data_IF_897316257617
#
_entry.id   IF_897316257617
#
_cell.length_a   1.000
_cell.length_b   1.000
_cell.length_c   1.000
_cell.angle_alpha   90.00
_cell.angle_beta   90.00
_cell.angle_gamma   90.00
#
_symmetry.space_group_name_H-M   'P 1'
#
loop_
_entity.id
_entity.type
_entity.pdbx_description
1 polymer ?
#
# COMPACT_ATOMS: atom_id res chain seq x y z
N UNK A 1 98.23 -41.97 -0.93
CA UNK A 1 98.80 -41.70 0.47
C UNK A 1 97.78 -41.51 1.59
N UNK A 2 96.91 -42.32 1.90
CA UNK A 2 97.05 -42.56 3.59
C UNK A 2 96.58 -41.24 4.52
N UNK A 3 95.81 -41.09 5.40
CA UNK A 3 95.26 -42.27 6.50
C UNK A 3 94.05 -41.82 6.86
N UNK A 4 92.83 -42.01 7.53
CA UNK A 4 92.81 -43.22 8.30
C UNK A 4 91.84 -42.56 9.35
N UNK A 5 90.98 -43.04 9.79
CA UNK A 5 89.92 -42.83 11.48
C UNK A 5 89.12 -41.98 11.70
N UNK A 6 88.39 -41.84 12.83
CA UNK A 6 87.46 -42.92 12.88
C UNK A 6 86.14 -42.81 13.65
N UNK A 7 85.38 -43.59 13.86
CA UNK A 7 83.56 -43.60 14.19
C UNK A 7 83.59 -42.91 15.32
N UNK A 8 82.16 -42.59 15.43
CA UNK A 8 81.60 -41.62 16.94
C UNK A 8 80.12 -41.56 16.57
N UNK A 9 79.31 -42.90 16.47
CA UNK A 9 77.98 -43.50 16.09
C UNK A 9 77.08 -42.20 17.55
N UNK A 10 76.67 -40.97 16.92
CA UNK A 10 76.01 -40.30 18.54
C UNK A 10 74.21 -40.35 17.64
N UNK A 11 73.92 -41.12 18.24
CA UNK A 11 72.17 -41.01 18.09
C UNK A 11 71.32 -39.89 18.77
N UNK A 12 71.01 -39.12 17.81
CA UNK A 12 70.11 -38.01 18.38
C UNK A 12 68.85 -38.42 18.07
N UNK A 13 68.20 -39.23 19.27
CA UNK A 13 66.45 -38.81 19.15
C UNK A 13 66.09 -37.73 18.99
N UNK A 14 65.78 -36.95 17.98
CA UNK A 14 64.69 -35.97 17.83
C UNK A 14 63.35 -36.26 18.19
N UNK A 15 62.74 -35.97 19.17
CA UNK A 15 61.63 -35.62 19.66
C UNK A 15 60.96 -34.76 18.97
N UNK A 16 59.76 -34.72 18.23
CA UNK A 16 58.82 -34.45 17.78
C UNK A 16 57.80 -33.60 18.34
N UNK A 17 58.02 -32.57 18.89
CA UNK A 17 56.75 -32.06 19.48
C UNK A 17 55.87 -31.59 18.43
N UNK A 18 54.56 -32.05 18.10
CA UNK A 18 53.86 -31.79 18.00
C UNK A 18 52.83 -30.69 18.32
N UNK A 19 53.60 -29.29 17.79
CA UNK A 19 52.44 -28.20 18.09
C UNK A 19 51.02 -28.48 17.36
N UNK A 20 50.13 -28.70 17.85
CA UNK A 20 48.65 -28.74 17.66
C UNK A 20 48.32 -27.58 17.79
N UNK A 21 47.94 -26.71 16.34
CA UNK A 21 47.79 -25.58 16.38
C UNK A 21 46.16 -25.65 16.19
N UNK A 22 46.12 -25.46 17.69
CA UNK A 22 44.32 -25.22 18.26
C UNK A 22 44.33 -23.91 16.96
N UNK A 23 43.60 -24.61 15.83
CA UNK A 23 42.58 -23.26 15.16
C UNK A 23 41.93 -22.53 15.67
N UNK A 24 42.38 -21.54 16.73
CA UNK A 24 41.34 -20.17 16.76
C UNK A 24 40.00 -20.06 15.41
N UNK A 25 39.38 -20.98 15.19
CA UNK A 25 38.66 -20.20 14.67
C UNK A 25 37.85 -18.84 15.28
N UNK A 26 37.44 -17.88 14.23
CA UNK A 26 36.89 -16.82 14.67
C UNK A 26 35.41 -17.46 15.71
N UNK A 27 35.10 -16.89 16.56
CA UNK A 27 33.58 -17.19 17.29
C UNK A 27 32.45 -16.86 16.54
N UNK A 28 31.88 -17.63 15.97
CA UNK A 28 30.99 -17.28 14.70
C UNK A 28 29.79 -16.03 15.49
N UNK A 29 29.02 -15.62 14.97
CA UNK A 29 28.05 -14.62 15.50
C UNK A 29 27.18 -14.87 16.77
N UNK A 30 27.25 -13.32 17.62
CA UNK A 30 26.44 -13.92 18.55
C UNK A 30 25.03 -12.89 18.60
N UNK A 31 24.23 -13.20 19.38
CA UNK A 31 22.86 -12.31 19.54
C UNK A 31 23.62 -10.94 19.74
N UNK A 32 24.45 -10.44 20.38
CA UNK A 32 24.88 -9.31 20.64
C UNK A 32 25.18 -8.81 19.11
N UNK A 33 26.43 -9.18 18.67
CA UNK A 33 26.78 -9.22 17.18
C UNK A 33 25.13 -8.65 16.39
N UNK A 34 24.38 -9.60 16.28
CA UNK A 34 23.43 -9.40 15.75
C UNK A 34 22.18 -8.23 15.86
N UNK A 35 22.10 -7.55 17.28
CA UNK A 35 21.63 -6.79 17.89
C UNK A 35 22.64 -5.05 17.19
N UNK A 36 23.54 -5.21 17.27
CA UNK A 36 24.51 -3.98 16.83
C UNK A 36 24.27 -4.47 15.45
N UNK A 37 23.93 -4.85 14.53
CA UNK A 37 23.69 -4.67 13.24
C UNK A 37 22.03 -4.69 12.95
N UNK A 38 21.51 -5.02 13.26
CA UNK A 38 20.16 -4.13 13.37
C UNK A 38 19.90 -2.72 13.82
N UNK A 39 20.72 -2.54 14.65
CA UNK A 39 20.68 -1.03 15.57
C UNK A 39 21.50 -0.11 14.19
N UNK A 40 22.59 -0.75 13.40
CA UNK A 40 23.19 -0.27 12.44
C UNK A 40 22.58 0.24 11.15
N UNK A 41 22.20 -1.11 10.83
CA UNK A 41 20.68 -1.36 9.89
C UNK A 41 19.39 -0.23 9.53
N UNK A 42 18.80 -0.09 10.95
CA UNK A 42 17.82 0.57 11.12
C UNK A 42 18.41 2.42 10.85
N UNK A 43 19.67 2.44 11.63
CA UNK A 43 19.72 4.00 11.52
C UNK A 43 20.61 4.58 9.94
N UNK A 44 21.13 3.29 8.92
CA UNK A 44 21.35 3.49 7.39
C UNK A 44 19.45 3.86 6.93
N UNK A 45 19.15 2.62 6.83
CA UNK A 45 17.93 2.49 6.38
C UNK A 45 16.82 3.49 6.48
N UNK A 46 16.82 4.45 7.68
CA UNK A 46 15.61 5.38 8.34
C UNK A 46 16.40 6.67 7.60
N UNK A 47 17.63 7.08 7.47
CA UNK A 47 18.26 8.08 6.27
C UNK A 47 17.49 8.04 4.93
N UNK A 48 17.46 7.40 4.38
CA UNK A 48 17.22 6.38 2.86
C UNK A 48 15.92 6.68 2.82
N UNK A 49 15.20 5.72 3.52
CA UNK A 49 13.70 6.32 3.19
C UNK A 49 13.13 7.12 3.46
N UNK A 50 14.00 8.34 4.58
CA UNK A 50 13.28 9.91 4.32
C UNK A 50 13.55 10.51 3.29
N UNK A 51 14.54 10.17 2.10
CA UNK A 51 15.28 10.95 1.14
C UNK A 51 14.30 10.16 0.04
N UNK A 52 14.21 8.98 0.26
CA UNK A 52 13.76 8.08 -1.14
C UNK A 52 11.73 8.86 -0.89
N UNK A 53 11.16 8.83 0.51
CA UNK A 53 9.90 9.16 0.26
C UNK A 53 10.02 10.74 0.25
N UNK A 54 10.78 11.48 0.24
CA UNK A 54 10.52 12.41 -0.19
C UNK A 54 10.95 12.78 -1.46
N UNK A 55 11.53 12.34 -2.31
CA UNK A 55 11.90 12.15 -3.86
C UNK A 55 10.35 11.64 -4.44
N UNK A 56 10.20 10.53 -3.77
CA UNK A 56 8.55 10.13 -4.07
C UNK A 56 7.46 10.99 -4.24
N UNK A 57 7.46 11.67 -3.13
CA UNK A 57 6.12 13.32 -2.61
C UNK A 57 6.43 13.98 -3.56
N UNK A 58 7.95 14.46 -4.34
CA UNK A 58 7.74 15.55 -5.16
C UNK A 58 7.39 14.74 -6.09
N UNK A 59 8.26 13.57 -6.70
CA UNK A 59 7.67 12.98 -8.09
C UNK A 59 5.44 12.91 -7.99
N UNK A 60 4.90 12.26 -7.11
CA UNK A 60 3.61 12.02 -7.08
C UNK A 60 3.21 13.46 -6.91
N UNK A 61 3.71 14.59 -6.22
CA UNK A 61 2.66 15.77 -6.45
C UNK A 61 3.37 16.68 -7.58
N UNK A 62 3.86 16.02 -8.62
CA UNK A 62 4.52 17.26 -9.40
C UNK A 62 5.52 16.00 -10.61
N UNK A 63 4.49 15.60 -11.46
CA UNK A 63 5.14 14.33 -12.14
C UNK A 63 5.73 15.38 -13.79
N UNK A 64 6.96 15.10 -13.59
CA UNK A 64 7.50 15.31 -14.83
C UNK A 64 9.33 14.27 -14.99
N UNK A 65 9.69 14.81 -16.23
CA UNK A 65 11.03 13.48 -16.22
C UNK A 65 12.10 13.66 -15.19
N UNK A 66 12.36 14.89 -14.83
CA UNK A 66 13.02 14.96 -13.64
C UNK A 66 13.16 14.82 -12.46
N UNK A 67 11.38 14.83 -12.00
CA UNK A 67 11.37 13.96 -10.61
C UNK A 67 11.20 12.45 -10.89
N UNK A 68 10.53 11.97 -11.78
CA UNK A 68 10.86 10.62 -12.27
C UNK A 68 12.13 9.82 -12.10
N UNK A 69 13.27 10.56 -12.41
CA UNK A 69 14.63 10.34 -12.45
C UNK A 69 14.67 10.55 -11.10
N UNK A 70 14.60 11.59 -10.23
CA UNK A 70 14.82 11.83 -8.70
C UNK A 70 14.60 10.34 -7.49
N UNK A 71 13.46 10.48 -8.44
CA UNK A 71 12.19 9.15 -7.22
C UNK A 71 12.96 8.12 -7.80
N UNK A 72 13.51 7.58 -9.08
CA UNK A 72 13.99 6.23 -9.62
C UNK A 72 15.40 6.28 -9.06
N UNK A 73 16.00 6.94 -8.88
CA UNK A 73 17.12 7.01 -8.39
C UNK A 73 17.72 6.78 -6.45
N UNK A 74 17.13 7.91 -5.73
CA UNK A 74 16.77 7.35 -4.64
C UNK A 74 15.81 6.03 -4.30
N UNK A 75 14.71 5.47 -4.78
CA UNK A 75 14.14 3.96 -4.83
C UNK A 75 15.47 2.82 -4.79
N UNK A 76 16.40 3.63 -6.05
CA UNK A 76 17.33 1.89 -6.20
C UNK A 76 18.54 2.30 -5.08
N UNK A 77 18.89 3.33 -4.69
CA UNK A 77 19.36 3.44 -3.70
C UNK A 77 18.75 2.53 -2.27
N UNK A 78 17.85 2.90 -2.11
CA UNK A 78 16.84 2.11 -0.57
C UNK A 78 17.17 1.07 -1.04
N UNK A 79 16.88 0.42 -2.38
CA UNK A 79 16.64 -1.28 -2.89
C UNK A 79 18.38 -2.04 -2.24
N UNK A 80 18.96 -1.57 -3.15
CA UNK A 80 20.34 -1.51 -3.52
C UNK A 80 21.20 -1.55 -1.47
N UNK A 81 20.61 -0.90 -0.67
CA UNK A 81 20.98 -1.32 0.44
C UNK A 81 20.25 -2.12 1.47
N UNK A 82 19.10 -2.07 1.43
CA UNK A 82 18.41 -3.55 2.35
C UNK A 82 18.40 -4.65 1.20
N UNK A 83 19.01 -4.52 -0.19
CA UNK A 83 19.60 -6.05 -0.32
C UNK A 83 20.68 -6.46 0.14
N UNK A 84 21.39 -5.55 -0.07
CA UNK A 84 22.97 -5.81 0.88
C UNK A 84 22.85 -6.12 2.41
N UNK A 85 22.15 -5.19 2.89
CA UNK A 85 21.89 -5.64 4.34
C UNK A 85 20.87 -6.93 4.72
N UNK A 86 20.40 -7.47 3.75
CA UNK A 86 19.76 -8.33 3.92
C UNK A 86 20.47 -9.65 3.82
N UNK A 87 21.56 -9.32 2.95
CA UNK A 87 22.48 -10.57 2.74
C UNK A 87 23.25 -10.64 3.68
N UNK A 88 23.73 -9.66 3.80
CA UNK A 88 24.28 -9.39 5.78
C UNK A 88 23.85 -10.40 6.48
N UNK A 89 22.51 -9.84 6.62
CA UNK A 89 21.75 -10.84 7.96
C UNK A 89 21.53 -12.36 8.01
N UNK A 90 21.56 -12.67 6.78
CA UNK A 90 21.83 -14.34 6.29
C UNK A 90 23.01 -14.91 7.62
N UNK A 91 23.91 -14.45 7.71
CA UNK A 91 25.05 -14.93 9.01
C UNK A 91 24.46 -15.23 10.31
N UNK A 92 23.31 -14.54 10.51
CA UNK A 92 22.31 -14.60 11.62
C UNK A 92 21.31 -15.76 12.03
N UNK A 93 21.06 -16.47 11.00
CA UNK A 93 20.25 -16.99 10.43
C UNK A 93 20.29 -18.92 11.20
N UNK A 94 21.10 -19.07 11.64
CA UNK A 94 21.88 -20.33 12.45
C UNK A 94 21.96 -20.08 13.96
N UNK A 95 22.06 -18.44 14.27
CA UNK A 95 22.33 -18.20 15.94
C UNK A 95 20.64 -18.05 16.46
N UNK A 96 20.82 -18.50 17.67
CA UNK A 96 19.54 -18.65 18.88
C UNK A 96 19.83 -17.27 18.88
N UNK A 97 18.13 -16.22 18.46
CA UNK A 97 18.29 -15.40 18.68
C UNK A 97 16.73 -14.73 19.73
N UNK A 98 16.59 -13.97 20.41
CA UNK A 98 15.60 -13.30 20.78
C UNK A 98 14.83 -13.62 20.09
N UNK A 99 13.51 -13.41 20.08
CA UNK A 99 12.32 -13.21 19.18
C UNK A 99 12.47 -11.83 18.96
N UNK A 100 12.49 -10.87 19.30
CA UNK A 100 12.35 -9.66 18.97
C UNK A 100 13.58 -9.17 17.55
N UNK A 101 14.68 -9.75 18.24
CA UNK A 101 15.63 -9.75 17.25
C UNK A 101 15.47 -10.65 15.59
N UNK A 102 14.77 -11.87 15.59
CA UNK A 102 14.66 -12.68 14.61
C UNK A 102 13.47 -11.84 14.45
N UNK A 103 12.59 -11.37 14.49
CA UNK A 103 11.66 -10.56 14.25
C UNK A 103 11.70 -9.23 13.53
N UNK A 104 12.93 -8.34 13.31
CA UNK A 104 13.65 -7.33 13.13
C UNK A 104 14.00 -7.84 11.75
N UNK A 105 15.56 -8.85 12.25
CA UNK A 105 15.83 -9.65 10.76
C UNK A 105 15.07 -10.02 9.65
N UNK A 106 13.78 -10.83 10.07
CA UNK A 106 12.58 -11.05 8.89
C UNK A 106 12.12 -9.70 8.41
N UNK A 107 11.82 -8.34 9.58
CA UNK A 107 11.53 -7.36 8.81
C UNK A 107 12.40 -6.19 7.68
N UNK A 108 13.74 -6.54 8.02
CA UNK A 108 14.42 -6.35 7.32
C UNK A 108 14.43 -6.91 5.62
N UNK A 109 14.41 -8.06 5.77
CA UNK A 109 14.02 -9.12 4.62
C UNK A 109 12.81 -8.66 4.03
N UNK A 110 11.71 -8.23 4.83
CA UNK A 110 10.64 -8.08 4.07
C UNK A 110 10.08 -6.40 3.97
N UNK A 111 11.10 -5.47 4.05
CA UNK A 111 11.32 -4.05 4.40
C UNK A 111 10.55 -3.83 2.86
N UNK A 112 11.39 -4.35 1.65
CA UNK A 112 11.17 -3.86 0.33
C UNK A 112 9.59 -4.20 -0.06
N UNK A 113 8.72 -3.48 0.03
CA UNK A 113 7.42 -3.71 -1.05
C UNK A 113 7.75 -4.37 -2.62
N UNK A 114 8.85 -4.70 -2.66
CA UNK A 114 8.96 -4.93 -3.93
C UNK A 114 10.54 -5.19 -3.95
N UNK A 115 11.39 -6.55 -3.88
CA UNK A 115 12.45 -7.09 -3.72
C UNK A 115 12.97 -7.11 -5.47
N UNK A 116 14.60 -6.46 -5.51
CA UNK A 116 14.94 -6.52 -6.69
C UNK A 116 16.42 -7.25 -6.29
N UNK A 117 16.86 -7.94 -7.63
CA UNK A 117 17.88 -8.98 -7.93
C UNK A 117 19.16 -8.17 -7.21
N UNK A 118 20.48 -9.27 -6.88
CA UNK A 118 21.45 -8.61 -6.49
C UNK A 118 22.24 -7.31 -7.14
N UNK A 119 21.75 -7.35 -8.46
CA UNK A 119 22.61 -6.70 -9.65
C UNK A 119 22.17 -5.78 -9.69
N UNK A 120 22.96 -4.68 -9.39
CA UNK A 120 22.94 -3.00 -9.37
C UNK A 120 22.14 -2.49 -10.36
N UNK A 121 22.51 -3.37 -11.70
CA UNK A 121 21.46 -2.88 -12.79
C UNK A 121 20.21 -3.38 -12.63
N UNK A 122 19.85 -4.34 -12.42
CA UNK A 122 18.50 -4.81 -12.39
C UNK A 122 17.55 -3.73 -11.49
N UNK A 123 18.52 -3.74 -10.25
CA UNK A 123 18.01 -2.55 -9.47
C UNK A 123 17.33 -1.46 -9.48
N UNK A 124 18.36 -0.72 -10.39
CA UNK A 124 18.42 0.57 -11.36
C UNK A 124 17.07 0.09 -12.41
N UNK A 125 17.52 -0.60 -12.76
CA UNK A 125 15.94 -1.10 -14.05
C UNK A 125 14.41 -1.06 -13.31
N UNK A 126 14.73 -2.16 -12.18
CA UNK A 126 13.24 -2.26 -11.63
C UNK A 126 13.06 -0.48 -10.93
N UNK A 127 13.35 0.09 -10.38
CA UNK A 127 13.41 1.64 -9.93
C UNK A 127 12.55 2.59 -10.95
N UNK A 128 13.07 2.24 -12.48
CA UNK A 128 12.75 3.20 -13.42
C UNK A 128 11.51 2.74 -13.94
N UNK A 129 11.44 1.33 -14.08
CA UNK A 129 10.19 0.97 -14.20
C UNK A 129 8.82 1.25 -13.39
N UNK A 130 8.78 0.83 -12.02
CA UNK A 130 8.06 1.72 -11.06
C UNK A 130 7.44 2.46 -11.09
N UNK A 131 8.84 3.65 -11.27
CA UNK A 131 8.55 5.01 -11.18
C UNK A 131 7.91 5.68 -12.12
N UNK A 132 8.36 5.05 -13.75
CA UNK A 132 7.73 4.74 -15.01
C UNK A 132 6.28 4.80 -15.48
N UNK A 133 5.94 3.47 -14.73
CA UNK A 133 4.52 3.04 -15.07
C UNK A 133 3.37 4.29 -13.66
N UNK A 134 3.66 4.37 -13.09
CA UNK A 134 3.49 5.30 -11.57
C UNK A 134 3.12 6.53 -12.49
N UNK A 135 4.17 7.10 -12.87
CA UNK A 135 3.85 8.72 -13.83
C UNK A 135 3.20 8.03 -14.85
N UNK A 136 2.86 7.09 -15.48
CA UNK A 136 2.07 6.95 -16.66
C UNK A 136 0.91 6.72 -16.16
N UNK A 137 0.50 6.48 -14.98
CA UNK A 137 -0.63 6.31 -14.57
C UNK A 137 -1.09 7.42 -13.87
N UNK A 138 -0.36 8.27 -13.41
CA UNK A 138 -0.62 9.95 -13.13
C UNK A 138 -0.65 10.98 -13.77
N UNK A 139 -0.29 10.86 -14.99
CA UNK A 139 -0.83 11.69 -16.32
C UNK A 139 -1.98 10.98 -17.20
N UNK A 140 -2.42 9.79 -16.71
CA UNK A 140 -3.57 9.28 -17.35
C UNK A 140 -5.00 9.97 -17.59
N UNK A 141 -5.41 10.41 -18.51
CA UNK A 141 -6.24 10.84 -19.22
C UNK A 141 -7.29 10.22 -20.47
N UNK A 142 -8.56 10.70 -20.57
CA UNK A 142 -9.23 10.11 -21.60
C UNK A 142 -9.54 11.29 -22.04
N UNK A 143 -9.96 11.38 -23.96
CA UNK A 143 -9.81 12.17 -24.70
C UNK A 143 -10.92 11.58 -25.64
N UNK A 144 -12.24 12.22 -25.18
CA UNK A 144 -13.47 11.54 -25.71
C UNK A 144 -13.48 12.14 -27.22
N UNK A 145 -13.96 11.58 -28.45
CA UNK A 145 -13.91 11.82 -29.57
C UNK A 145 -15.03 13.09 -29.92
N UNK A 146 -14.36 14.07 -30.27
CA UNK A 146 -15.02 15.19 -30.44
C UNK A 146 -15.27 16.40 -28.99
N UNK A 147 -15.10 15.89 -28.04
CA UNK A 147 -15.00 16.83 -26.67
C UNK A 147 -13.42 17.95 -26.91
N UNK A 148 -13.98 19.09 -26.37
CA UNK A 148 -13.14 19.74 -26.20
C UNK A 148 -11.85 19.80 -25.37
N UNK A 149 -12.22 19.41 -24.59
CA UNK A 149 -10.72 18.77 -23.36
C UNK A 149 -11.24 17.40 -23.22
N UNK A 150 -9.32 16.45 -22.63
CA UNK A 150 -9.78 15.51 -22.10
C UNK A 150 -10.02 15.55 -21.16
N UNK A 151 -10.66 14.12 -19.94
CA UNK A 151 -10.91 13.77 -18.78
C UNK A 151 -10.25 13.76 -18.07
N UNK A 152 -9.74 14.21 -17.39
CA UNK A 152 -8.98 13.42 -15.63
C UNK A 152 -9.45 12.47 -15.00
N UNK A 153 -8.96 11.78 -14.01
CA UNK A 153 -9.28 10.49 -13.28
C UNK A 153 -10.56 10.84 -12.53
N UNK A 154 -10.35 11.86 -11.93
CA UNK A 154 -12.01 12.54 -10.77
C UNK A 154 -12.67 13.12 -11.60
N UNK A 155 -12.51 13.31 -12.84
CA UNK A 155 -13.94 14.01 -13.77
C UNK A 155 -14.53 12.46 -14.16
N UNK A 156 -14.13 11.68 -14.73
CA UNK A 156 -14.16 10.35 -15.42
C UNK A 156 -15.42 9.40 -14.21
N UNK A 157 -14.33 9.56 -12.70
CA UNK A 157 -15.37 9.28 -11.33
C UNK A 157 -16.56 9.76 -11.19
N UNK A 158 -16.55 10.88 -11.16
CA UNK A 158 -17.93 11.82 -10.54
C UNK A 158 -18.71 11.49 -12.13
N UNK A 159 -18.29 11.39 -12.99
CA UNK A 159 -19.54 11.06 -14.30
C UNK A 159 -19.84 9.10 -14.07
N UNK A 160 -19.01 8.13 -13.63
CA UNK A 160 -19.82 7.20 -12.91
C UNK A 160 -20.13 6.96 -11.54
N UNK A 161 -20.30 8.13 -10.99
CA UNK A 161 -21.37 8.05 -9.63
C UNK A 161 -22.47 8.80 -10.66
N UNK A 162 -22.46 9.54 -11.29
CA UNK A 162 -23.84 10.59 -11.63
C UNK A 162 -24.58 10.31 -12.60
N UNK A 163 -23.94 9.41 -13.91
CA UNK A 163 -24.18 9.58 -15.27
C UNK A 163 -25.02 7.93 -15.27
N UNK A 164 -26.18 7.59 -15.87
CA UNK A 164 -27.12 6.54 -16.14
C UNK A 164 -26.93 6.32 -17.20
N UNK A 165 -26.70 7.00 -18.77
CA UNK A 165 -26.23 6.45 -19.64
C UNK A 165 -24.87 5.42 -19.87
N UNK A 166 -25.65 4.18 -20.34
CA UNK A 166 -24.88 2.96 -21.00
C UNK A 166 -23.57 3.32 -21.60
N UNK A 167 -23.86 3.95 -22.51
CA UNK A 167 -22.88 4.15 -24.00
C UNK A 167 -21.59 5.40 -23.51
N UNK A 168 -22.34 6.14 -22.54
CA UNK A 168 -21.28 6.98 -22.28
C UNK A 168 -20.09 6.61 -20.91
N UNK A 169 -21.13 5.67 -19.68
CA UNK A 169 -20.17 4.93 -19.13
C UNK A 169 -19.35 3.63 -19.45
N UNK A 170 -19.65 3.32 -20.44
CA UNK A 170 -18.87 1.92 -21.54
C UNK A 170 -17.78 3.01 -22.01
N UNK A 171 -17.75 3.90 -22.91
CA UNK A 171 -16.97 4.77 -23.68
C UNK A 171 -15.62 4.97 -22.79
N UNK A 172 -16.10 5.61 -21.70
CA UNK A 172 -15.22 6.95 -20.53
C UNK A 172 -14.62 5.20 -19.69
N UNK A 173 -15.10 4.51 -19.47
CA UNK A 173 -14.89 2.44 -18.90
C UNK A 173 -13.26 2.87 -19.93
N UNK A 174 -14.03 2.33 -20.61
CA UNK A 174 -13.21 1.55 -21.84
C UNK A 174 -11.73 2.76 -22.24
N UNK A 175 -11.94 4.11 -22.39
CA UNK A 175 -11.17 4.93 -23.22
C UNK A 175 -9.84 5.28 -21.68
N UNK A 176 -10.22 4.97 -20.37
CA UNK A 176 -9.55 5.14 -19.34
C UNK A 176 -8.32 3.45 -19.31
N UNK A 177 -9.32 2.71 -19.57
CA UNK A 177 -8.28 1.43 -20.04
C UNK A 177 -6.98 1.02 -20.90
N UNK A 178 -7.59 2.64 -21.96
CA UNK A 178 -6.20 2.47 -22.79
C UNK A 178 -5.05 3.37 -22.09
N UNK A 179 -4.82 3.63 -21.01
CA UNK A 179 -3.87 4.05 -20.15
C UNK A 179 -2.66 2.88 -20.06
N UNK A 180 -2.93 1.76 -19.16
CA UNK A 180 -2.78 0.67 -19.27
C UNK A 180 -2.12 -0.24 -20.40
N UNK A 181 -2.33 -0.28 -21.61
CA UNK A 181 -1.72 -1.41 -22.17
C UNK A 181 -0.15 -0.87 -22.45
N UNK A 182 -0.13 0.27 -22.90
CA UNK A 182 1.52 0.85 -22.95
C UNK A 182 2.63 0.35 -21.94
N UNK A 183 1.57 -0.16 -20.37
CA UNK A 183 2.69 -0.62 -19.47
C UNK A 183 2.62 -2.08 -19.06
N UNK A 184 1.95 -2.91 -20.11
CA UNK A 184 1.93 -4.01 -19.81
C UNK A 184 3.70 -5.08 -19.59
N UNK A 185 4.10 -4.60 -21.00
CA UNK A 185 5.71 -5.11 -21.42
C UNK A 185 6.63 -4.19 -19.54
N UNK A 186 6.13 -3.43 -19.41
CA UNK A 186 6.97 -2.84 -18.04
C UNK A 186 6.40 -3.72 -17.01
N UNK A 187 5.33 -3.74 -16.92
CA UNK A 187 4.46 -4.74 -16.11
C UNK A 187 4.73 -6.39 -15.66
N UNK A 188 5.22 -6.58 -16.91
CA UNK A 188 5.42 -8.43 -17.07
C UNK A 188 6.94 -8.50 -16.62
N UNK A 189 7.92 -6.73 -16.77
CA UNK A 189 9.72 -7.05 -16.87
C UNK A 189 9.49 -6.63 -15.24
N UNK A 190 8.88 -5.95 -14.39
CA UNK A 190 8.38 -6.01 -13.04
C UNK A 190 8.39 -6.79 -11.95
N UNK A 191 7.42 -7.90 -12.48
CA UNK A 191 7.03 -8.72 -12.23
C UNK A 191 8.36 -9.99 -11.93
N UNK A 192 9.40 -9.86 -13.26
CA UNK A 192 9.84 -10.83 -13.66
C UNK A 192 11.10 -10.36 -12.85
N UNK A 193 11.69 -9.09 -12.38
CA UNK A 193 12.89 -8.74 -11.80
C UNK A 193 12.11 -8.97 -10.40
N UNK A 194 11.13 -8.38 -9.80
CA UNK A 194 10.99 -8.95 -8.32
C UNK A 194 10.72 -10.43 -7.85
N UNK A 195 10.23 -10.89 -8.37
CA UNK A 195 10.60 -12.61 -8.24
C UNK A 195 11.94 -12.99 -8.19
N UNK A 196 12.71 -12.57 -9.14
CA UNK A 196 13.89 -12.79 -8.80
C UNK A 196 14.69 -12.31 -7.66
N UNK A 197 14.50 -10.61 -7.28
CA UNK A 197 14.83 -10.33 -6.03
C UNK A 197 14.60 -10.94 -4.87
N UNK A 198 12.98 -11.47 -4.83
CA UNK A 198 12.70 -12.47 -3.55
C UNK A 198 13.24 -13.62 -3.92
N UNK A 199 13.78 -14.29 -4.69
CA UNK A 199 14.26 -15.19 -4.92
C UNK A 199 16.00 -15.27 -4.01
N UNK A 200 16.51 -14.37 -4.56
CA UNK A 200 17.69 -13.69 -3.56
C UNK A 200 17.35 -13.69 -2.82
N UNK A 201 16.70 -13.15 -1.32
CA UNK A 201 16.33 -13.31 -0.07
C UNK A 201 15.69 -14.68 0.40
N UNK A 202 15.93 -15.85 -0.24
CA UNK A 202 15.37 -17.24 -0.08
C UNK A 202 14.16 -17.53 -0.34
N UNK A 203 12.95 -16.84 -0.56
CA UNK A 203 11.50 -16.38 -1.06
C UNK A 203 11.56 -17.44 -2.46
N UNK A 204 10.28 -18.43 -2.86
CA UNK A 204 9.89 -18.70 -3.79
C UNK A 204 9.63 -17.39 -5.02
N UNK A 205 8.73 -16.84 -4.45
CA UNK A 205 8.58 -15.86 -5.43
C UNK A 205 8.37 -14.47 -4.40
N UNK A 206 7.94 -13.33 -5.09
CA UNK A 206 7.32 -11.90 -4.40
C UNK A 206 6.34 -12.08 -3.50
N UNK A 207 5.10 -13.22 -4.15
CA UNK A 207 4.05 -13.37 -3.13
C UNK A 207 4.14 -13.91 -2.11
N UNK A 208 5.23 -15.10 -1.92
CA UNK A 208 5.90 -15.66 -0.78
C UNK A 208 6.13 -15.03 0.14
N UNK A 209 7.00 -13.65 0.02
CA UNK A 209 8.08 -12.63 0.29
C UNK A 209 6.81 -12.15 0.93
N UNK A 210 5.64 -11.43 0.45
CA UNK A 210 4.56 -10.58 0.49
C UNK A 210 4.24 -11.28 2.17
N UNK A 211 3.73 -12.24 1.76
CA UNK A 211 2.75 -13.39 2.70
C UNK A 211 3.83 -13.60 4.43
N UNK A 212 5.21 -13.89 4.17
CA UNK A 212 5.82 -13.85 4.56
C UNK A 212 5.54 -13.10 6.09
N UNK A 213 5.34 -11.64 5.71
CA UNK A 213 5.15 -10.59 6.68
C UNK A 213 3.93 -10.78 7.72
N UNK A 214 3.26 -11.39 7.19
CA UNK A 214 1.87 -12.16 8.44
C UNK A 214 2.63 -12.84 9.59
N UNK A 215 2.21 -13.29 10.73
CA UNK A 215 2.52 -13.94 12.02
C UNK A 215 2.08 -15.85 11.92
N UNK A 216 2.28 -16.18 10.46
CA UNK A 216 2.16 -16.98 10.33
C UNK A 216 2.82 -17.90 8.94
N UNK A 217 2.37 -19.10 8.14
CA UNK A 217 3.31 -19.19 7.40
C UNK A 217 2.30 -19.01 6.26
N UNK A 218 3.39 -18.77 4.80
CA UNK A 218 2.67 -18.55 3.39
C UNK A 218 1.51 -19.07 3.17
N UNK A 219 1.43 -20.30 3.56
CA UNK A 219 1.06 -21.78 2.98
C UNK A 219 -0.78 -21.34 4.16
N UNK A 220 -0.70 -21.39 5.50
CA UNK A 220 -1.54 -20.72 6.62
C UNK A 220 -2.19 -19.37 6.08
N UNK A 221 -1.44 -18.62 5.63
CA UNK A 221 -2.08 -17.50 5.16
C UNK A 221 -3.51 -17.50 4.09
N UNK A 222 -2.51 -18.29 2.56
CA UNK A 222 -3.37 -18.94 2.04
C UNK A 222 -4.88 -19.59 2.10
N UNK A 223 -4.41 -20.22 3.46
CA UNK A 223 -6.15 -21.86 3.82
C UNK A 223 -6.39 -20.37 4.80
N UNK A 224 -6.46 -19.78 5.47
CA UNK A 224 -7.13 -18.96 6.37
C UNK A 224 -8.22 -17.69 5.55
N UNK A 225 -7.34 -17.34 4.40
CA UNK A 225 -7.72 -16.51 3.09
C UNK A 225 -9.45 -17.34 2.69
N UNK A 226 -8.94 -18.30 2.19
CA UNK A 226 -9.89 -19.34 1.90
C UNK A 226 -11.22 -19.82 2.96
N UNK A 227 -10.42 -19.80 4.02
CA UNK A 227 -11.98 -20.49 4.92
C UNK A 227 -12.48 -19.01 4.94
N UNK A 228 -12.36 -17.71 5.31
CA UNK A 228 -13.11 -16.62 5.51
C UNK A 228 -13.71 -16.06 4.23
N UNK A 229 -13.26 -16.18 3.00
CA UNK A 229 -14.05 -16.46 1.62
C UNK A 229 -15.21 -17.44 1.96
N UNK A 230 -14.83 -18.70 2.25
CA UNK A 230 -15.97 -19.89 2.16
C UNK A 230 -17.11 -19.12 3.22
N UNK A 231 -17.21 -18.41 3.94
CA UNK A 231 -17.93 -17.66 5.21
C UNK A 231 -18.79 -16.61 4.68
N UNK A 232 -17.80 -16.00 3.64
CA UNK A 232 -18.64 -14.80 3.35
C UNK A 232 -19.18 -14.93 1.90
N UNK A 233 -18.66 -15.84 1.01
CA UNK A 233 -19.31 -15.66 -0.20
C UNK A 233 -20.64 -16.39 -0.59
N UNK A 234 -21.65 -16.91 0.86
CA UNK A 234 -23.32 -16.99 0.23
C UNK A 234 -23.68 -15.82 0.42
N UNK A 235 -23.26 -15.18 1.45
CA UNK A 235 -23.75 -13.58 1.44
C UNK A 235 -23.50 -12.61 0.05
N UNK A 236 -21.60 -12.55 -0.38
CA UNK A 236 -21.40 -11.86 -1.48
C UNK A 236 -22.31 -12.46 -2.49
N UNK A 237 -22.46 -13.83 -3.01
CA UNK A 237 -23.17 -14.61 -3.81
C UNK A 237 -25.27 -14.12 -4.33
N UNK A 238 -25.78 -14.00 -3.10
CA UNK A 238 -26.83 -13.35 -2.92
C UNK A 238 -27.14 -11.93 -3.58
N UNK A 239 -26.22 -11.37 -2.62
CA UNK A 239 -25.74 -9.67 -3.52
C UNK A 239 -25.47 -9.23 -4.33
N UNK A 240 -24.47 -10.36 -4.85
CA UNK A 240 -24.32 -9.49 -5.71
C UNK A 240 -25.84 -10.20 -7.15
N UNK A 241 -26.24 -11.58 -6.86
CA UNK A 241 -27.59 -11.67 -7.88
C UNK A 241 -28.70 -10.46 -7.67
N UNK A 242 -28.60 -10.37 -6.19
CA UNK A 242 -29.52 -9.15 -6.70
C UNK A 242 -29.60 -7.94 -7.32
N UNK A 243 -28.08 -7.27 -6.94
CA UNK A 243 -27.84 -6.12 -8.13
C UNK A 243 -27.75 -6.76 -9.88
N UNK A 244 -27.53 -7.52 -9.92
CA UNK A 244 -27.42 -8.14 -11.30
C UNK A 244 -28.98 -8.13 -11.44
N UNK A 245 -29.69 -8.41 -10.64
CA UNK A 245 -31.29 -8.62 -10.80
C UNK A 245 -31.68 -6.90 -11.29
N UNK A 246 -31.16 -5.83 -10.28
CA UNK A 246 -31.70 -4.50 -10.36
C UNK A 246 -31.41 -3.71 -11.48
N UNK A 247 -29.70 -4.23 -11.94
CA UNK A 247 -29.56 -3.66 -13.32
C UNK A 247 -29.82 -4.41 -14.63
N UNK A 248 -30.61 -5.04 -14.20
CA UNK A 248 -31.04 -5.53 -15.64
C UNK A 248 -32.50 -5.38 -15.63
N UNK A 249 -32.93 -5.02 -14.70
CA UNK A 249 -34.30 -4.31 -14.56
C UNK A 249 -34.45 -2.75 -15.21
N UNK A 250 -33.41 -2.12 -14.64
CA UNK A 250 -32.88 -0.76 -14.71
C UNK A 250 -32.36 -0.65 -16.45
N UNK A 251 -31.58 -1.62 -16.88
CA UNK A 251 -30.75 -1.32 -18.48
C UNK A 251 -31.06 -2.10 -18.79
N UNK A 252 -32.07 -3.34 -18.86
CA UNK A 252 -32.41 -4.54 -19.87
C UNK A 252 -31.57 -5.64 -20.13
N UNK A 253 -32.26 -6.30 -20.00
CA UNK A 253 -31.29 -7.82 -20.31
C UNK A 253 -30.61 -8.05 -21.75
N UNK A 254 -30.50 -7.27 -22.21
CA UNK A 254 -29.59 -6.70 -24.32
C UNK A 254 -28.24 -6.07 -23.28
N UNK A 255 -28.55 -5.26 -22.54
CA UNK A 255 -27.33 -5.03 -21.49
C UNK A 255 -26.43 -5.85 -20.61
N UNK A 256 -27.12 -6.27 -19.71
CA UNK A 256 -26.86 -7.20 -18.35
C UNK A 256 -27.49 -8.51 -18.77
N UNK A 257 -27.16 -9.16 -19.94
CA UNK A 257 -27.18 -10.39 -19.94
C UNK A 257 -27.31 -11.62 -19.04
N UNK A 258 -28.63 -12.26 -19.12
CA UNK A 258 -28.48 -13.57 -17.87
C UNK A 258 -26.78 -14.32 -18.13
N UNK A 259 -26.50 -14.68 -17.01
CA UNK A 259 -25.46 -15.82 -16.71
C UNK A 259 -24.00 -15.26 -17.02
N UNK A 260 -24.11 -14.14 -17.65
CA UNK A 260 -22.84 -13.46 -17.50
C UNK A 260 -22.59 -12.14 -16.58
N UNK A 261 -20.78 -11.77 -16.51
CA UNK A 261 -20.59 -11.27 -15.73
C UNK A 261 -21.08 -9.59 -15.66
N UNK A 262 -21.54 -8.74 -14.21
CA UNK A 262 -22.08 -7.74 -14.89
C UNK A 262 -21.43 -6.96 -15.43
N UNK A 263 -21.76 -5.86 -16.52
CA UNK A 263 -20.51 -5.10 -16.98
C UNK A 263 -20.46 -4.24 -15.86
N UNK A 264 -18.76 -4.32 -16.58
CA UNK A 264 -18.13 -3.10 -14.81
C UNK A 264 -18.50 -1.94 -14.71
N UNK A 265 -18.53 -1.38 -15.98
CA UNK A 265 -19.16 0.21 -16.31
C UNK A 265 -20.48 0.78 -15.73
N UNK A 266 -21.37 -0.72 -15.38
CA UNK A 266 -22.80 -0.10 -14.80
C UNK A 266 -22.82 0.26 -12.78
N UNK A 267 -21.47 -0.33 -12.31
CA UNK A 267 -21.33 -0.35 -11.16
C UNK A 267 -20.79 0.74 -10.44
N UNK A 268 -21.50 1.66 -11.14
CA UNK A 268 -20.96 3.17 -10.36
C UNK A 268 -19.73 3.51 -9.96
N UNK A 269 -18.61 2.95 -9.88
CA UNK A 269 -17.43 3.20 -9.77
C UNK A 269 -16.56 2.49 -10.91
N UNK A 270 -15.57 3.92 -11.00
CA UNK A 270 -14.18 3.28 -12.00
C UNK A 270 -13.92 1.98 -11.52
N UNK A 271 -13.48 1.07 -10.21
CA UNK A 271 -12.68 0.26 -9.85
C UNK A 271 -13.99 -0.59 -9.90
N UNK A 272 -14.71 -0.73 -9.87
CA UNK A 272 -16.22 -1.77 -9.36
C UNK A 272 -15.89 -2.05 -8.52
N UNK A 273 -15.59 -1.67 -7.36
CA UNK A 273 -15.23 -1.90 -6.03
C UNK A 273 -16.02 -1.68 -4.68
N UNK A 274 -17.49 -1.21 -5.33
CA UNK A 274 -18.12 -0.67 -4.52
C UNK A 274 -19.24 -0.14 -5.57
N UNK A 275 -20.96 -0.56 -4.32
CA UNK A 275 -22.08 -0.10 -5.71
C UNK A 275 -22.71 0.90 -4.91
N UNK A 276 -21.80 1.73 -4.05
CA UNK A 276 -22.46 2.80 -3.35
C UNK A 276 -23.57 4.01 -3.82
N UNK A 277 -22.94 4.57 -5.33
CA UNK A 277 -23.17 5.32 -6.28
C UNK A 277 -24.05 4.61 -7.23
N UNK A 278 -24.27 3.35 -7.06
CA UNK A 278 -25.53 2.68 -7.89
C UNK A 278 -26.89 2.47 -6.98
N UNK A 279 -26.83 2.85 -5.74
CA UNK A 279 -27.73 2.69 -4.50
C UNK A 279 -29.04 2.59 -5.19
N UNK A 280 -29.04 4.01 -5.68
CA UNK A 280 -30.80 4.51 -6.46
C UNK A 280 -31.44 3.30 -7.19
N UNK A 281 -29.99 2.12 -7.43
CA UNK A 281 -30.90 1.31 -8.51
C UNK A 281 -31.50 0.45 -7.70
N UNK A 282 -30.09 0.00 -6.68
CA UNK A 282 -30.05 -1.84 -6.27
C UNK A 282 -30.36 -1.53 -4.80
N UNK A 283 -30.71 -0.61 -4.64
CA UNK A 283 -31.63 -0.54 -3.02
C UNK A 283 -32.33 -0.62 -2.76
N UNK A 284 -33.43 -1.49 -1.52
CA UNK A 284 -34.69 -1.68 -1.91
C UNK A 284 -35.58 -0.68 -1.83
N UNK A 285 -36.82 -1.23 -2.54
CA UNK A 285 -37.50 -0.18 -2.71
C UNK A 285 -38.81 0.64 -1.52
N UNK A 286 -38.19 0.60 -0.23
CA UNK A 286 -38.47 0.95 0.45
C UNK A 286 -37.72 1.85 1.76
N UNK A 287 -36.19 1.36 1.35
CA UNK A 287 -35.29 1.38 2.14
C UNK A 287 -34.42 3.08 1.57
N UNK A 288 -34.86 4.02 2.43
CA UNK A 288 -34.42 5.79 1.88
C UNK A 288 -33.40 5.53 3.25
N UNK A 289 -32.24 5.76 2.81
CA UNK A 289 -31.25 5.75 4.10
C UNK A 289 -31.52 7.08 4.84
N UNK A 290 -32.49 7.76 4.58
CA UNK A 290 -32.78 8.84 5.23
C UNK A 290 -31.85 10.25 4.50
N UNK A 291 -30.54 10.27 4.17
CA UNK A 291 -29.93 11.01 3.86
C UNK A 291 -29.12 10.59 3.00
N UNK A 292 -28.02 12.05 2.09
CA UNK A 292 -27.50 11.87 1.33
C UNK A 292 -26.11 12.41 1.56
N UNK A 293 -25.20 11.96 1.72
CA UNK A 293 -24.02 13.03 2.39
C UNK A 293 -23.52 13.68 1.65
N UNK A 294 -23.42 13.75 0.07
CA UNK A 294 -22.92 14.71 -0.56
C UNK A 294 -23.66 15.57 -0.70
N UNK A 295 -25.41 15.58 -0.48
CA UNK A 295 -26.26 16.42 -0.39
C UNK A 295 -26.12 17.24 0.86
N UNK A 296 -25.63 16.83 1.74
CA UNK A 296 -25.24 16.87 3.18
C UNK A 296 -24.00 18.24 2.96
N UNK A 297 -23.12 17.92 2.61
CA UNK A 297 -21.97 18.52 2.53
C UNK A 297 -22.03 19.74 1.90
N UNK A 298 -23.03 19.47 0.54
CA UNK A 298 -23.58 20.90 -0.36
C UNK A 298 -23.76 21.83 0.26
N UNK A 299 -25.63 21.28 1.14
CA UNK A 299 -25.95 22.33 1.76
C UNK A 299 -25.59 22.59 2.80
N UNK A 300 -24.78 22.26 3.42
CA UNK A 300 -23.97 23.09 4.64
C UNK A 300 -22.89 24.09 4.05
N UNK A 301 -22.94 23.43 2.54
CA UNK A 301 -21.25 24.43 2.30
C UNK A 301 -20.30 24.33 2.41
N UNK A 302 -19.58 22.90 2.83
CA UNK A 302 -18.46 22.22 3.51
C UNK A 302 -17.77 22.50 2.78
N UNK A 303 -16.48 22.73 2.68
CA UNK A 303 -15.69 22.86 1.21
C UNK A 303 -14.15 21.32 1.41
N UNK A 304 -13.43 21.06 0.59
CA UNK A 304 -12.94 20.13 0.66
C UNK A 304 -11.99 20.20 1.64
N UNK A 305 -11.47 21.33 2.71
CA UNK A 305 -10.70 21.50 3.62
C UNK A 305 -11.15 21.48 4.61
N UNK A 306 -12.53 21.75 4.85
CA UNK A 306 -13.62 21.11 5.84
C UNK A 306 -13.84 20.42 6.04
N UNK A 307 -13.97 19.38 4.91
CA UNK A 307 -14.05 17.65 5.05
C UNK A 307 -12.45 17.25 5.51
N UNK A 308 -11.21 17.77 5.85
CA UNK A 308 -10.00 17.00 6.24
C UNK A 308 -10.35 17.14 7.59
N UNK A 309 -10.93 18.80 7.89
CA UNK A 309 -10.59 19.12 9.08
C UNK A 309 -11.69 18.17 10.12
N UNK A 310 -13.37 17.88 9.35
CA UNK A 310 -14.03 16.84 10.20
C UNK A 310 -13.50 15.69 10.55
N UNK A 311 -12.68 14.74 9.94
CA UNK A 311 -11.35 13.77 9.63
C UNK A 311 -10.85 14.01 11.46
N UNK A 312 -10.13 15.19 11.01
CA UNK A 312 -9.16 15.66 12.29
C UNK A 312 -10.04 15.55 13.86
N UNK A 313 -10.90 15.96 13.88
CA UNK A 313 -12.09 16.44 14.80
C UNK A 313 -12.40 14.45 15.57
N UNK A 314 -12.65 14.11 14.64
CA UNK A 314 -13.21 12.55 14.47
C UNK A 314 -12.04 12.06 15.48
N UNK A 315 -10.93 12.03 15.44
CA UNK A 315 -9.59 11.90 15.96
C UNK A 315 -9.47 12.59 17.72
N UNK A 316 -9.36 14.00 17.52
CA UNK A 316 -9.92 14.41 18.35
C UNK A 316 -10.74 14.56 19.41
N UNK A 317 -11.78 13.83 19.15
CA UNK A 317 -12.83 13.15 19.99
C UNK A 317 -12.82 12.03 20.85
N UNK A 318 -11.49 10.99 19.96
CA UNK A 318 -10.89 10.16 20.44
C UNK A 318 -9.60 10.16 21.57
N UNK A 319 -9.42 11.44 20.89
CA UNK A 319 -8.12 11.90 22.20
C UNK A 319 -7.15 12.18 22.38
N UNK A 320 -7.08 11.71 20.19
CA UNK A 320 -5.24 11.84 19.48
C UNK A 320 -5.14 13.41 19.69
N UNK A 321 -3.97 13.89 19.34
CA UNK A 321 -3.43 15.12 19.18
C UNK A 321 -3.80 15.42 17.77
N UNK A 322 -4.20 16.74 17.96
CA UNK A 322 -3.94 17.57 16.33
C UNK A 322 -3.36 17.06 16.04
N UNK A 323 -3.45 17.49 14.24
CA UNK A 323 -2.78 16.82 13.06
C UNK A 323 -1.84 18.14 13.13
N UNK A 324 -0.34 18.33 12.88
CA UNK A 324 0.84 19.12 12.92
C UNK A 324 0.51 20.35 11.59
N UNK A 325 1.12 21.51 11.78
CA UNK A 325 0.87 22.52 10.61
C UNK A 325 1.19 21.94 9.83
N UNK A 326 2.52 21.32 9.70
CA UNK A 326 3.28 20.95 8.54
C UNK A 326 2.17 20.01 7.76
N UNK A 327 1.27 19.53 8.19
CA UNK A 327 -0.06 18.26 7.59
C UNK A 327 -0.63 19.28 7.00
N UNK A 328 -1.02 20.41 7.07
CA UNK A 328 -2.01 21.31 6.74
C UNK A 328 -1.39 22.23 5.50
N UNK A 329 -0.01 22.67 5.57
CA UNK A 329 0.95 23.40 4.78
C UNK A 329 1.64 22.52 3.52
N UNK A 330 1.66 21.28 3.83
CA UNK A 330 2.24 20.22 2.61
C UNK A 330 1.50 19.16 2.22
N UNK A 331 0.27 19.17 2.58
CA UNK A 331 -0.72 17.93 1.73
C UNK A 331 -1.28 18.82 0.79
N UNK A 332 -1.48 17.57 -0.60
CA UNK A 332 -2.09 17.89 -1.60
C UNK A 332 -3.41 17.64 -1.58
N UNK A 333 -4.34 18.21 -1.46
CA UNK A 333 -6.16 18.14 -1.13
C UNK A 333 -6.50 18.66 -2.22
N UNK A 334 -6.15 19.36 -3.21
CA UNK A 334 -6.60 19.33 -4.31
C UNK A 334 -6.07 19.19 -6.26
N UNK A 335 -6.53 19.04 -6.74
CA UNK A 335 -5.75 19.08 -8.03
C UNK A 335 -5.54 20.08 -8.46
N UNK A 336 -4.41 19.96 -8.92
CA UNK A 336 -3.61 21.56 -9.22
C UNK A 336 -4.36 21.58 -11.04
N UNK A 337 -4.05 22.79 -11.18
CA UNK A 337 -4.56 22.82 -12.46
C UNK A 337 -3.54 23.53 -13.69
N UNK A 338 -2.33 23.01 -12.65
CA UNK A 338 -0.66 23.82 -13.78
C UNK A 338 0.24 22.57 -13.80
N UNK A 339 0.21 21.29 -13.35
CA UNK A 339 0.91 20.23 -13.38
C UNK A 339 -0.07 19.08 -13.61
N UNK A 340 0.50 17.90 -13.87
CA UNK A 340 0.07 16.55 -13.87
C UNK A 340 0.61 16.03 -12.00
N UNK A 341 -0.31 15.10 -11.35
CA UNK A 341 0.15 14.74 -10.35
C UNK A 341 -1.02 13.31 -10.30
N UNK A 342 -0.54 12.23 -9.07
CA UNK A 342 -1.42 11.42 -8.70
C UNK A 342 -2.32 11.46 -7.90
N UNK A 343 -3.42 11.82 -8.41
CA UNK A 343 -4.73 12.23 -7.83
C UNK A 343 -5.46 10.51 -6.94
N UNK A 344 -5.08 9.73 -7.00
CA UNK A 344 -5.28 8.56 -6.32
C UNK A 344 -5.01 9.14 -4.39
N UNK A 345 -5.73 8.73 -3.68
CA UNK A 345 -5.69 8.86 -2.15
C UNK A 345 -4.66 7.85 -1.97
N UNK A 346 -3.87 8.84 -0.90
CA UNK A 346 -3.03 8.04 -0.35
C UNK A 346 -2.11 9.01 1.20
N UNK A 347 -1.81 8.52 2.16
CA UNK A 347 -1.54 8.80 3.73
C UNK A 347 0.11 8.59 3.75
N UNK A 348 1.13 9.65 4.25
CA UNK A 348 2.43 9.46 3.80
C UNK A 348 3.24 9.57 5.48
N UNK A 349 4.64 9.49 5.81
CA UNK A 349 5.09 9.70 6.89
C UNK A 349 6.36 9.97 6.01
N UNK A 350 6.67 11.26 6.27
CA UNK A 350 8.10 11.93 5.39
C UNK A 350 9.53 11.86 6.32
N UNK A 351 9.38 11.85 7.53
CA UNK A 351 10.23 11.77 8.51
C UNK A 351 10.59 10.85 9.69
N UNK A 352 9.05 9.85 9.74
CA UNK A 352 8.87 8.87 10.57
C UNK A 352 8.78 9.71 12.09
N UNK A 353 8.68 10.92 11.80
CA UNK A 353 8.60 11.59 13.31
C UNK A 353 7.32 12.94 13.42
N UNK A 354 7.45 13.00 12.37
CA UNK A 354 6.05 14.49 12.64
C UNK A 354 5.46 14.83 11.42
N UNK A 355 6.46 14.79 10.36
CA UNK A 355 6.12 15.31 9.04
C UNK A 355 4.94 14.49 8.27
N UNK A 356 3.56 14.06 8.45
CA UNK A 356 2.60 13.20 8.26
C UNK A 356 1.78 13.78 7.01
N UNK A 357 1.00 13.65 6.08
CA UNK A 357 0.79 14.07 5.14
C UNK A 357 -0.33 12.95 4.46
N UNK A 358 -1.28 13.51 3.41
CA UNK A 358 -2.18 13.09 2.85
C UNK A 358 -2.22 13.85 1.45
N UNK A 359 -2.31 12.81 0.21
CA UNK A 359 -2.14 13.08 -1.17
C UNK A 359 -3.52 13.00 -1.55
N UNK A 360 -4.52 13.81 -1.73
CA UNK A 360 -5.93 13.35 -2.85
C UNK A 360 -6.31 14.43 -3.25
N UNK A 361 -6.95 14.28 -4.74
CA UNK A 361 -7.62 15.27 -5.47
C UNK A 361 -8.92 15.10 -4.79
N UNK A 362 -9.36 16.16 -3.83
CA UNK A 362 -10.75 15.69 -3.12
C UNK A 362 -12.15 16.55 -3.65
N UNK A 363 -12.65 15.79 -4.21
CA UNK A 363 -13.96 16.18 -4.38
C UNK A 363 -15.10 16.45 -3.62
N UNK A 364 -15.81 17.37 -3.66
CA UNK A 364 -17.23 17.79 -2.69
C UNK A 364 -17.88 16.52 -2.72
N UNK A 365 -18.07 14.99 -1.94
CA UNK A 365 -18.99 14.14 -1.95
C UNK A 365 -18.50 13.02 -0.90
N UNK A 366 -19.78 12.02 -0.41
CA UNK A 366 -19.85 11.49 0.70
C UNK A 366 -18.78 10.65 0.26
N UNK A 367 -18.13 10.06 -0.58
CA UNK A 367 -17.39 9.30 -0.95
C UNK A 367 -16.00 9.48 -0.55
N UNK A 368 -15.54 10.51 -1.09
CA UNK A 368 -14.33 11.16 -1.11
C UNK A 368 -14.14 11.57 0.72
N UNK A 369 -15.39 12.29 1.94
CA UNK A 369 -15.40 12.67 2.75
C UNK A 369 -14.69 10.91 4.20
N UNK A 370 -15.50 9.81 3.10
CA UNK A 370 -15.25 8.30 3.78
C UNK A 370 -13.86 8.32 3.98
N UNK A 371 -13.37 8.64 2.31
CA UNK A 371 -11.51 8.48 2.36
C UNK A 371 -11.25 9.21 3.08
N UNK A 372 -10.91 10.65 2.76
CA UNK A 372 -10.05 11.54 4.23
C UNK A 372 -10.14 10.87 5.36
N UNK A 373 -11.07 10.03 6.00
CA UNK A 373 -11.67 9.18 7.19
C UNK A 373 -10.87 8.34 7.38
N UNK A 374 -10.63 7.52 6.27
CA UNK A 374 -9.43 6.13 5.80
C UNK A 374 -8.08 6.52 5.56
N UNK A 375 -7.63 7.69 5.03
CA UNK A 375 -6.34 8.05 5.04
C UNK A 375 -5.93 8.37 6.19
N UNK A 376 -6.76 9.41 7.12
CA UNK A 376 -6.18 9.99 8.40
C UNK A 376 -6.14 9.07 9.70
N UNK A 377 -6.69 7.57 9.31
CA UNK A 377 -6.55 6.91 9.80
C UNK A 377 -4.96 5.90 9.63
N UNK A 378 -5.22 6.13 8.41
CA UNK A 378 -3.15 5.53 7.80
C UNK A 378 -2.12 7.03 8.97
N UNK A 379 -2.33 7.77 8.71
CA UNK A 379 -1.59 8.80 9.21
C UNK A 379 -1.75 8.83 10.96
N UNK A 380 -3.13 8.66 11.84
CA UNK A 380 -2.81 8.37 13.04
C UNK A 380 -1.79 6.93 13.53
N UNK A 381 -2.35 6.00 12.58
CA UNK A 381 -1.71 4.74 13.31
C UNK A 381 0.07 5.08 13.20
N UNK A 382 -0.04 5.85 11.95
CA UNK A 382 1.82 6.17 11.71
C UNK A 382 2.13 6.78 12.96
N UNK A 383 1.54 7.84 13.41
CA UNK A 383 1.97 8.67 14.87
C UNK A 383 2.16 7.65 15.95
N UNK A 384 0.56 6.66 15.83
CA UNK A 384 1.33 6.30 17.48
C UNK A 384 1.82 4.68 17.62
N UNK A 385 2.65 4.62 15.77
CA UNK A 385 3.84 3.61 16.26
C UNK A 385 5.16 4.58 16.14
N UNK A 386 5.43 5.50 15.68
CA UNK A 386 6.48 6.47 15.45
C UNK A 386 7.51 6.27 17.01
N UNK A 387 7.23 5.93 18.03
CA UNK A 387 7.88 5.40 19.14
C UNK A 387 8.93 3.70 19.00
N UNK A 388 8.81 3.12 18.08
CA UNK A 388 8.99 1.98 17.77
C UNK A 388 10.88 2.02 17.62
N UNK A 389 11.43 1.30 16.81
CA UNK A 389 12.33 1.21 16.29
C UNK A 389 12.09 1.47 14.67
N UNK A 390 13.30 1.83 13.97
CA UNK A 390 13.32 1.87 12.79
C UNK A 390 12.25 0.95 11.64
N UNK A 391 12.64 -0.08 11.92
CA UNK A 391 11.83 -1.38 11.30
C UNK A 391 10.87 -1.60 11.91
N UNK A 392 10.52 -1.47 13.05
CA UNK A 392 8.62 -1.18 13.55
C UNK A 392 7.97 -0.14 13.65
N UNK A 393 8.36 0.68 12.56
CA UNK A 393 7.50 1.64 12.14
C UNK A 393 6.80 1.54 11.30
N UNK A 394 5.94 0.46 11.25
CA UNK A 394 4.98 0.21 10.02
C UNK A 394 3.72 -0.39 10.97
N UNK A 395 2.87 -1.04 10.57
CA UNK A 395 2.18 -1.98 10.93
C UNK A 395 2.73 -3.10 11.31
N UNK A 396 1.54 -3.67 12.02
CA UNK A 396 1.71 -5.01 12.73
C UNK A 396 2.03 -5.76 11.64
N UNK A 397 0.99 -6.04 10.20
CA UNK A 397 1.12 -6.43 9.44
C UNK A 397 0.45 -5.44 8.29
N UNK A 398 0.90 -5.69 6.72
CA UNK A 398 -0.09 -4.79 5.85
C UNK A 398 -1.28 -4.57 5.90
N UNK A 399 -2.31 -5.79 6.14
CA UNK A 399 -3.96 -5.30 6.22
C UNK A 399 -4.30 -4.45 7.72
N UNK A 400 -3.47 -4.30 8.82
CA UNK A 400 -3.24 -3.82 9.84
C UNK A 400 -3.75 -1.90 9.62
N UNK A 401 -2.70 -1.70 8.28
CA UNK A 401 -2.94 0.11 7.84
C UNK A 401 -4.50 -0.34 7.27
N UNK A 402 -4.79 -0.78 6.11
CA UNK A 402 -6.45 -0.63 5.62
C UNK A 402 -6.93 -1.46 6.90
N UNK A 403 -7.53 -2.22 7.63
CA UNK A 403 -8.02 -2.61 8.69
C UNK A 403 -8.45 -1.79 9.69
N UNK A 404 -7.55 -0.71 9.79
CA UNK A 404 -7.21 0.31 10.71
C UNK A 404 -8.39 1.45 9.89
N UNK A 405 -7.42 2.03 8.57
CA UNK A 405 -8.60 2.71 7.93
C UNK A 405 -9.79 2.42 7.69
N UNK A 406 -10.17 1.14 7.41
CA UNK A 406 -11.81 1.03 6.89
C UNK A 406 -12.53 1.31 8.49
N UNK A 407 -11.76 0.43 9.18
CA UNK A 407 -12.16 0.95 10.74
C UNK A 407 -13.16 2.22 11.24
N UNK A 408 -11.98 3.31 10.47
CA UNK A 408 -12.28 4.95 10.67
C UNK A 408 -13.84 5.01 9.54
N UNK A 409 -13.41 4.50 8.56
CA UNK A 409 -14.28 4.73 7.32
C UNK A 409 -15.57 4.37 7.65
N UNK A 410 -15.65 3.41 8.49
CA UNK A 410 -17.06 2.49 8.93
C UNK A 410 -17.72 3.12 10.10
N UNK A 411 -16.99 3.78 10.48
CA UNK A 411 -17.30 5.32 11.72
C UNK A 411 -18.49 6.34 11.12
N UNK A 412 -18.49 6.30 9.97
CA UNK A 412 -19.05 7.69 9.62
C UNK A 412 -20.54 7.46 9.94
N UNK A 413 -21.32 7.15 11.12
CA UNK A 413 -22.35 6.62 10.80
C UNK A 413 -23.28 7.83 10.95
N UNK A 414 -24.82 7.28 11.39
CA UNK A 414 -26.01 8.33 10.91
C UNK A 414 -25.76 9.52 12.93
N UNK A 415 -25.98 9.20 13.47
CA UNK A 415 -25.23 9.26 14.81
C UNK A 415 -23.82 10.11 14.92
N UNK A 416 -23.04 10.21 14.28
CA UNK A 416 -21.63 10.55 13.70
C UNK A 416 -22.14 11.95 13.20
N UNK A 417 -22.83 11.96 11.79
CA UNK A 417 -23.68 13.16 11.30
C UNK A 417 -24.34 14.25 12.18
N UNK A 418 -24.68 13.79 13.35
CA UNK A 418 -25.59 14.30 13.78
C UNK A 418 -24.90 15.39 14.91
N UNK A 419 -23.87 14.33 15.61
CA UNK A 419 -22.70 14.48 16.01
C UNK A 419 -21.88 16.02 15.77
N UNK A 420 -21.50 15.96 14.16
CA UNK A 420 -20.82 16.76 13.96
C UNK A 420 -21.27 18.03 13.27
N UNK A 421 -23.02 17.81 13.18
CA UNK A 421 -23.97 19.00 12.80
C UNK A 421 -23.76 19.09 11.67
N UNK A 422 -23.68 17.82 10.49
CA UNK A 422 -24.18 17.89 9.26
C UNK A 422 -25.37 17.23 8.97
N UNK A 423 -26.04 16.20 9.78
CA UNK A 423 -27.63 16.07 9.69
C UNK A 423 -28.02 16.58 11.00
N UNK A 424 -29.21 16.60 10.85
CA UNK A 424 -30.58 17.51 11.98
C UNK A 424 -30.75 15.90 12.83
N UNK A 425 -30.84 15.21 12.43
CA UNK A 425 -31.16 13.79 13.01
C UNK A 425 -31.57 12.49 12.64
N UNK A 426 -30.88 11.46 13.16
CA UNK A 426 -30.30 10.10 12.46
C UNK A 426 -31.77 9.79 12.35
N UNK A 427 -31.58 8.93 11.39
CA UNK A 427 -32.92 8.43 10.89
C UNK A 427 -33.31 7.04 11.64
N UNK A 428 -34.87 6.82 11.83
CA UNK A 428 -34.62 5.41 12.48
C UNK A 428 -33.84 4.33 12.26
N UNK A 429 -33.29 3.37 13.09
CA UNK A 429 -32.61 2.22 12.65
C UNK A 429 -33.61 1.29 12.01
N UNK A 430 -33.11 1.05 11.03
CA UNK A 430 -33.67 0.23 10.26
C UNK A 430 -32.46 -1.27 9.78
N UNK A 431 -32.80 -2.24 10.81
CA UNK A 431 -32.08 -3.50 10.83
C UNK A 431 -31.39 -4.22 9.16
N UNK A 432 -32.44 -4.48 8.46
CA UNK A 432 -32.22 -4.41 7.33
C UNK A 432 -31.93 -3.90 6.03
N UNK A 433 -31.57 -2.48 6.07
CA UNK A 433 -31.19 -1.09 5.44
C UNK A 433 -29.62 -1.41 6.36
N UNK A 434 -29.57 -1.37 7.41
CA UNK A 434 -28.36 -1.55 7.81
C UNK A 434 -27.27 -2.77 7.52
N UNK A 435 -28.05 -3.58 7.26
CA UNK A 435 -27.30 -4.38 6.54
C UNK A 435 -26.93 -4.36 5.29
N UNK A 436 -27.75 -3.75 4.79
CA UNK A 436 -27.20 -3.80 2.65
C UNK A 436 -26.27 -2.69 3.05
N UNK A 437 -26.73 -1.59 3.66
CA UNK A 437 -25.14 -0.20 3.72
C UNK A 437 -24.03 -0.62 4.36
N UNK A 438 -24.04 -1.84 5.36
CA UNK A 438 -22.23 -2.47 5.60
C UNK A 438 -21.84 -3.57 4.06
N UNK A 439 -22.53 -3.73 3.58
CA UNK A 439 -22.33 -4.91 2.38
C UNK A 439 -22.15 -4.09 1.47
N UNK A 440 -22.80 -3.41 0.54
CA UNK A 440 -22.55 -2.41 -0.25
C UNK A 440 -21.31 -1.54 -0.50
#
# INVERSE_FOLDING_TARGET
MRDGWGGGRLSCVIALLGTVAAGCGEPGPTPEDAKAFVERAEEQLLELWIDAGRAAWVQNTYITDDTNILAAEAQATVIGATMALAAEAAQFDAVDLPEDLRRSLLMLKTSLGVAAPSDPTLQAELAVISTGMESTYGRGEYCPDNAEACLSLPQMERLFAESRNTDELLDIWAGWRMVSPPMRGQYARFVELANAGASDLGFADLGEMWRAGYDMSPDEFVAELERLWGQVRPLYEALHCHVRAELAEEYGSAVVLPGQPIPAHLLGNMWSQTWANVYDIVGPARADPGYDLTRLLESNRVDELEMVRYGERFFDSLGFAPLPETFWDRSLFLEPGDRDVVCHASAWDLDYESDVRIKMCIGRNGEDFVTIHHELGHNYYQRAYRGQSPLHRTSANDGFHEGIGDTIALSITPEYLVEVGLLETAPPADRDLGLLLRVA
#
